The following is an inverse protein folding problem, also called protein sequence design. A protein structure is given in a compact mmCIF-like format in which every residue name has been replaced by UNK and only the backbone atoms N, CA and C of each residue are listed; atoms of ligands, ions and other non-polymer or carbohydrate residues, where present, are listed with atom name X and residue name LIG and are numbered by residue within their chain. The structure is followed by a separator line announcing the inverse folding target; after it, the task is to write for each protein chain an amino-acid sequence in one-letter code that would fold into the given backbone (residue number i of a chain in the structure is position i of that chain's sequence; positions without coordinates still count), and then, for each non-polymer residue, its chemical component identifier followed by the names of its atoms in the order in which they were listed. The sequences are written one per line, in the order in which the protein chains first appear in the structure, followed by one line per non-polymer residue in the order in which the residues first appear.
data_IF_696095538454
#
_entry.id   IF_696095538454
#
_cell.length_a   1.000
_cell.length_b   1.000
_cell.length_c   1.000
_cell.angle_alpha   90.00
_cell.angle_beta   90.00
_cell.angle_gamma   90.00
#
_symmetry.space_group_name_H-M   'P 1'
#
loop_
_entity.id
_entity.type
_entity.pdbx_description
1 polymer ?
#
# COMPACT_ATOMS: atom_id res chain seq x y z
N UNK A 1 30.82 -44.30 5.91
CA UNK A 1 29.27 -44.11 6.32
C UNK A 1 28.72 -42.67 6.56
N UNK A 2 29.28 -41.54 5.47
CA UNK A 2 29.36 -40.28 6.25
C UNK A 2 28.12 -39.87 6.11
N UNK A 3 27.38 -39.84 6.87
CA UNK A 3 26.07 -38.69 7.24
C UNK A 3 26.86 -37.51 6.98
N UNK A 4 26.23 -37.25 5.60
CA UNK A 4 26.31 -36.06 4.63
C UNK A 4 25.25 -34.85 5.91
N UNK A 5 25.61 -33.99 6.68
CA UNK A 5 24.79 -33.56 7.31
C UNK A 5 24.46 -32.51 6.30
N UNK A 6 23.06 -32.25 5.79
CA UNK A 6 22.15 -31.39 4.88
C UNK A 6 22.03 -30.42 5.69
N UNK A 7 23.29 -29.41 5.37
CA UNK A 7 22.93 -27.93 6.05
C UNK A 7 21.81 -27.59 5.85
N UNK A 8 20.38 -27.09 6.54
CA UNK A 8 19.53 -25.94 5.82
C UNK A 8 19.83 -25.35 4.86
N UNK A 9 18.90 -24.62 3.97
CA UNK A 9 19.03 -23.80 3.05
C UNK A 9 18.95 -22.39 4.33
N UNK A 10 20.54 -21.59 4.20
CA UNK A 10 20.24 -20.37 5.12
C UNK A 10 19.16 -19.84 5.20
N UNK A 11 18.53 -19.89 5.99
CA UNK A 11 17.09 -19.11 6.71
C UNK A 11 17.09 -17.50 6.01
N UNK A 12 16.37 -17.13 5.49
CA UNK A 12 16.65 -15.62 4.64
C UNK A 12 16.77 -14.40 6.00
N UNK A 13 18.28 -14.69 6.10
CA UNK A 13 18.51 -13.71 7.26
C UNK A 13 18.35 -12.41 6.75
N UNK A 14 16.79 -11.64 6.81
CA UNK A 14 17.03 -10.16 6.73
C UNK A 14 18.38 -9.35 6.06
N UNK A 15 18.61 -9.32 4.97
CA UNK A 15 20.17 -8.96 4.04
C UNK A 15 19.74 -8.08 4.28
N UNK A 16 19.81 -6.71 5.27
CA UNK A 16 20.02 -5.44 4.84
C UNK A 16 20.99 -4.96 4.32
N UNK A 17 20.97 -5.19 2.91
CA UNK A 17 22.09 -4.64 2.00
C UNK A 17 21.58 -4.48 0.89
N UNK A 18 20.54 -2.62 0.88
CA UNK A 18 19.86 -2.83 0.11
C UNK A 18 20.34 -1.73 -1.09
N UNK A 19 21.02 -2.49 -2.13
CA UNK A 19 21.72 -2.07 -3.41
C UNK A 19 21.74 -3.44 -4.63
N UNK A 20 20.80 -3.32 -5.06
CA UNK A 20 20.72 -4.43 -6.69
C UNK A 20 19.52 -5.65 -5.23
N UNK A 21 19.54 -5.59 -4.33
CA UNK A 21 18.52 -6.28 -3.71
C UNK A 21 16.95 -6.77 -4.63
N UNK A 22 16.52 -7.75 -4.40
CA UNK A 22 15.67 -8.87 -4.94
C UNK A 22 14.49 -8.52 -3.81
N UNK A 23 13.17 -8.53 -4.22
CA UNK A 23 11.98 -9.05 -3.56
C UNK A 23 11.97 -10.22 -2.88
N UNK A 24 11.74 -11.06 -2.34
CA UNK A 24 11.14 -12.23 -1.55
C UNK A 24 9.27 -12.06 -1.89
N UNK A 25 9.42 -13.72 -2.36
CA UNK A 25 8.01 -13.96 -2.78
C UNK A 25 7.43 -14.07 -1.29
N UNK A 26 8.41 -14.18 -0.11
CA UNK A 26 7.03 -14.52 1.46
C UNK A 26 6.98 -12.84 2.28
N UNK A 27 7.94 -11.82 1.45
CA UNK A 27 8.62 -10.94 2.25
C UNK A 27 7.09 -9.71 1.62
N UNK A 28 7.73 -8.70 1.90
CA UNK A 28 7.33 -7.57 1.98
C UNK A 28 7.65 -6.22 1.35
N UNK A 29 7.25 -5.26 0.17
CA UNK A 29 7.58 -4.23 -0.29
C UNK A 29 8.20 -3.15 0.80
N UNK A 30 9.02 -2.72 0.75
CA UNK A 30 10.12 -2.27 1.69
C UNK A 30 9.31 -0.64 2.08
N UNK A 31 9.39 -0.15 0.39
CA UNK A 31 8.22 1.29 0.67
C UNK A 31 8.39 1.74 -1.05
N UNK A 32 7.11 1.45 -1.30
CA UNK A 32 6.58 2.02 -2.87
C UNK A 32 7.64 2.89 -3.39
N UNK A 33 8.46 2.92 -4.23
CA UNK A 33 9.41 3.80 -5.28
C UNK A 33 8.23 5.35 -5.38
N UNK A 34 8.76 5.94 -5.79
CA UNK A 34 9.07 7.70 -6.54
C UNK A 34 9.76 7.02 -8.11
N UNK A 35 10.67 6.58 -7.64
CA UNK A 35 11.87 6.03 -8.79
C UNK A 35 12.33 4.94 -8.06
N UNK A 36 12.58 3.92 -9.14
CA UNK A 36 13.26 2.50 -8.99
C UNK A 36 14.68 2.61 -9.62
N UNK A 37 15.28 3.28 -8.53
CA UNK A 37 17.20 2.82 -8.97
C UNK A 37 17.53 1.74 -8.07
N UNK A 38 18.04 0.84 -8.62
CA UNK A 38 18.72 -0.13 -7.64
C UNK A 38 19.88 0.61 -6.89
N UNK A 39 20.64 0.98 -7.22
CA UNK A 39 21.63 1.91 -6.46
C UNK A 39 21.01 2.97 -5.59
N UNK A 40 19.44 3.25 -5.47
CA UNK A 40 18.83 4.16 -4.65
C UNK A 40 18.75 3.43 -2.88
N UNK A 41 18.65 4.50 -2.46
CA UNK A 41 18.73 4.79 -1.21
C UNK A 41 17.52 3.24 -0.62
N UNK A 42 16.57 2.98 -0.80
CA UNK A 42 15.93 1.82 -1.05
C UNK A 42 16.36 0.07 -1.60
N UNK A 43 17.12 0.36 -2.57
CA UNK A 43 17.93 -0.78 -3.61
C UNK A 43 17.12 -2.37 -3.80
N UNK A 44 15.95 -2.59 -2.99
CA UNK A 44 14.96 -3.36 -2.91
C UNK A 44 14.13 -3.13 -4.15
N UNK A 45 14.02 -3.49 -5.54
CA UNK A 45 13.50 -2.82 -6.64
C UNK A 45 13.65 -3.84 -7.35
N UNK A 46 14.19 -5.10 -7.17
CA UNK A 46 14.42 -5.86 -8.66
C UNK A 46 13.19 -6.99 -8.35
N UNK A 47 12.67 -7.85 -9.45
CA UNK A 47 11.76 -8.87 -9.21
C UNK A 47 12.49 -9.82 -8.76
N UNK A 48 11.64 -10.97 -7.97
CA UNK A 48 12.25 -12.20 -6.92
C UNK A 48 12.74 -12.95 -7.56
N UNK A 49 12.51 -13.28 -9.26
CA UNK A 49 12.79 -14.37 -9.71
C UNK A 49 13.27 -13.50 -11.48
N UNK A 50 12.73 -12.39 -12.06
CA UNK A 50 13.18 -11.70 -13.21
C UNK A 50 14.48 -10.84 -13.07
N UNK A 51 14.97 -10.75 -14.06
CA UNK A 51 15.79 -9.72 -14.26
C UNK A 51 15.54 -8.53 -14.81
N UNK A 52 14.66 -8.07 -14.28
CA UNK A 52 14.11 -6.59 -14.36
C UNK A 52 13.89 -6.06 -12.92
N UNK A 53 13.60 -4.37 -13.15
CA UNK A 53 12.86 -4.12 -12.35
C UNK A 53 11.53 -4.13 -12.41
N UNK A 54 11.29 -3.56 -11.01
CA UNK A 54 9.65 -4.07 -10.90
C UNK A 54 8.96 -2.89 -11.49
N UNK A 55 7.51 -3.26 -12.54
CA UNK A 55 7.14 -2.89 -13.14
C UNK A 55 6.33 -1.73 -12.59
N UNK A 56 5.52 -0.64 -12.92
CA UNK A 56 4.52 0.33 -12.86
C UNK A 56 3.22 -0.19 -12.14
N UNK A 57 2.89 -1.70 -12.62
CA UNK A 57 1.66 -2.17 -12.19
C UNK A 57 1.94 -2.95 -10.89
N UNK A 58 3.42 -3.86 -11.00
CA UNK A 58 3.78 -4.23 -9.41
C UNK A 58 3.40 -3.46 -8.57
N UNK A 59 3.97 -2.06 -8.82
CA UNK A 59 4.07 -1.44 -7.45
C UNK A 59 2.52 -0.66 -7.46
N UNK A 60 1.98 -0.72 -8.40
CA UNK A 60 0.60 -0.21 -8.36
C UNK A 60 -0.22 -1.58 -7.25
N UNK A 61 -0.23 -2.86 -7.56
CA UNK A 61 -0.72 -3.48 -7.06
C UNK A 61 -0.28 -3.47 -5.58
N UNK A 62 0.93 -3.50 -5.01
CA UNK A 62 1.57 -3.29 -3.97
C UNK A 62 0.82 -2.32 -2.84
N UNK A 63 0.39 -1.28 -3.83
CA UNK A 63 -0.46 0.20 -2.97
C UNK A 63 -1.38 -0.21 -2.79
N UNK A 64 -2.28 -1.57 -3.50
CA UNK A 64 -3.43 -2.03 -3.60
C UNK A 64 -4.78 -1.36 -4.74
N UNK A 65 -3.91 -0.75 -5.22
CA UNK A 65 -5.27 -0.39 -6.40
C UNK A 65 -5.54 -1.28 -7.43
N UNK A 66 -6.68 -0.94 -7.21
CA UNK A 66 -7.19 -2.21 -8.63
C UNK A 66 -6.77 -2.02 -10.14
N UNK A 67 -6.51 -3.32 -10.89
CA UNK A 67 -6.14 -3.28 -12.23
C UNK A 67 -6.86 -2.42 -12.91
N UNK A 68 -7.96 -1.79 -12.87
CA UNK A 68 -8.84 -0.99 -13.57
C UNK A 68 -8.43 0.46 -13.64
N UNK A 69 -7.72 0.84 -12.51
CA UNK A 69 -7.22 2.49 -12.42
C UNK A 69 -5.73 2.81 -13.71
N UNK A 70 -6.32 3.67 -14.00
CA UNK A 70 -5.45 3.96 -15.42
C UNK A 70 -4.34 5.09 -14.66
N UNK A 71 -3.28 4.89 -14.45
CA UNK A 71 -2.12 5.72 -14.89
C UNK A 71 -1.89 6.61 -15.96
N UNK A 72 -1.92 7.37 -16.13
CA UNK A 72 -1.16 8.65 -17.09
C UNK A 72 0.18 9.13 -17.24
N UNK A 73 0.74 9.53 -18.57
CA UNK A 73 1.75 10.00 -18.90
C UNK A 73 3.08 8.99 -18.89
N UNK A 74 4.11 9.56 -18.49
CA UNK A 74 5.43 8.51 -19.01
C UNK A 74 5.71 7.46 -17.81
N UNK A 75 6.38 6.69 -18.12
CA UNK A 75 7.01 5.73 -17.29
C UNK A 75 7.46 6.15 -16.10
N UNK A 76 8.25 7.16 -15.61
CA UNK A 76 8.70 7.64 -14.85
C UNK A 76 7.29 8.62 -14.22
N UNK A 77 6.60 9.49 -14.74
CA UNK A 77 5.61 10.23 -13.93
C UNK A 77 4.63 8.63 -13.39
N UNK A 78 4.18 7.55 -14.23
CA UNK A 78 2.86 6.68 -13.49
C UNK A 78 4.05 6.51 -12.09
N UNK A 79 5.27 5.86 -12.14
CA UNK A 79 6.22 5.42 -10.55
C UNK A 79 5.60 6.82 -9.65
N UNK A 80 5.76 7.17 -10.18
CA UNK A 80 6.25 9.04 -9.08
C UNK A 80 4.20 9.15 -8.82
N UNK A 81 3.55 8.87 -9.39
CA UNK A 81 1.91 8.92 -9.15
C UNK A 81 1.64 7.84 -8.12
N UNK A 82 2.41 6.54 -8.73
CA UNK A 82 1.60 5.24 -7.76
C UNK A 82 2.65 5.36 -6.21
N UNK A 83 4.09 6.18 -6.37
CA UNK A 83 4.91 5.94 -5.33
C UNK A 83 3.93 7.60 -4.13
N UNK A 84 3.84 8.74 -4.49
CA UNK A 84 3.36 9.31 -4.04
C UNK A 84 1.71 9.03 -3.34
N UNK A 85 0.88 8.14 -4.21
CA UNK A 85 -0.49 7.89 -3.76
C UNK A 85 -0.44 7.57 -2.46
N UNK A 86 -1.50 7.87 -1.61
CA UNK A 86 -2.14 7.12 -0.43
C UNK A 86 -2.65 5.52 -1.11
N UNK A 87 -2.40 4.26 -0.28
CA UNK A 87 -2.93 3.09 -0.50
C UNK A 87 -4.87 3.23 -0.38
N UNK A 88 -5.57 3.18 -1.40
CA UNK A 88 -7.13 2.96 -1.45
C UNK A 88 -7.32 1.94 -0.17
N UNK A 89 -6.81 1.01 0.48
CA UNK A 89 -7.25 0.08 1.40
C UNK A 89 -7.82 1.51 2.53
N UNK A 90 -6.17 2.03 3.01
CA UNK A 90 -5.96 2.92 4.00
C UNK A 90 -6.87 3.80 3.73
N UNK A 91 -6.93 4.67 2.84
CA UNK A 91 -7.80 5.92 2.56
C UNK A 91 -9.59 5.59 2.87
N UNK A 92 -9.56 3.78 2.43
CA UNK A 92 -11.13 3.48 2.45
C UNK A 92 -10.95 3.45 3.78
N UNK A 93 -10.47 3.00 5.29
CA UNK A 93 -10.58 3.03 6.34
C UNK A 93 -10.96 4.19 7.10
N UNK A 94 -10.01 4.72 6.90
CA UNK A 94 -9.75 6.31 7.37
C UNK A 94 -11.17 7.02 6.92
N UNK A 95 -11.96 6.88 5.55
CA UNK A 95 -13.32 6.93 5.09
C UNK A 95 -14.17 6.61 5.81
N UNK A 96 -14.29 5.89 6.30
CA UNK A 96 -15.59 4.74 7.23
C UNK A 96 -15.57 5.23 9.03
N UNK A 97 -14.40 5.91 9.09
CA UNK A 97 -14.73 6.57 10.55
C UNK A 97 -15.08 8.13 10.56
N UNK A 98 -14.64 8.62 9.50
CA UNK A 98 -15.40 9.77 8.68
C UNK A 98 -16.67 10.00 9.11
N UNK A 99 -17.40 8.88 7.92
CA UNK A 99 -18.68 8.30 7.71
C UNK A 99 -19.52 8.01 8.89
N UNK A 100 -18.98 7.16 10.20
CA UNK A 100 -19.49 6.61 11.26
C UNK A 100 -19.65 8.38 11.44
N UNK A 101 -18.75 9.16 11.92
CA UNK A 101 -18.99 10.64 13.02
C UNK A 101 -20.08 11.61 12.42
N UNK A 102 -20.21 11.34 11.06
CA UNK A 102 -20.96 12.58 9.89
C UNK A 102 -22.29 11.61 10.24
N UNK A 103 -22.93 10.31 10.15
CA UNK A 103 -24.18 9.83 10.59
C UNK A 103 -24.19 9.68 11.76
N UNK A 104 -23.40 9.71 13.23
CA UNK A 104 -23.76 10.54 14.31
C UNK A 104 -24.48 11.56 14.17
N UNK A 105 -24.15 12.57 14.07
CA UNK A 105 -23.91 14.07 14.14
C UNK A 105 -25.14 14.42 13.16
N UNK A 106 -25.54 13.67 11.79
CA UNK A 106 -26.77 13.68 11.44
C UNK A 106 -28.11 13.31 12.17
N UNK A 107 -28.02 12.13 13.31
CA UNK A 107 -28.89 11.83 13.75
C UNK A 107 -29.12 12.48 15.18
N UNK A 108 -27.93 13.14 15.79
CA UNK A 108 -28.50 13.57 16.92
C UNK A 108 -29.01 15.35 16.63
N UNK A 109 -28.65 15.65 15.33
CA UNK A 109 -29.52 16.61 14.29
C UNK A 109 -30.95 16.57 13.97
N UNK A 110 -30.95 15.69 13.72
CA UNK A 110 -32.67 15.01 13.67
C UNK A 110 -33.45 14.77 14.79
N UNK A 111 -32.84 14.26 15.93
CA UNK A 111 -33.47 14.37 17.26
C UNK A 111 -33.70 15.97 18.09
N UNK A 112 -32.86 16.91 17.67
CA UNK A 112 -32.97 18.05 17.91
C UNK A 112 -34.04 18.53 17.26
N UNK A 113 -34.05 18.70 15.97
CA UNK A 113 -35.20 19.12 15.59
C UNK A 113 -36.97 18.54 15.71
N UNK A 114 -36.76 17.33 15.92
CA UNK A 114 -38.44 16.43 16.50
C UNK A 114 -38.73 16.99 17.71
N UNK A 115 -37.35 17.51 18.28
CA UNK A 115 -37.41 18.44 20.13
C UNK A 115 -38.36 19.75 20.02
N UNK A 116 -37.60 20.67 18.82
CA UNK A 116 -37.98 21.80 18.39
C UNK A 116 -39.92 22.19 17.90
N UNK A 117 -40.01 21.02 16.99
CA UNK A 117 -41.14 20.76 16.55
C UNK A 117 -42.53 20.33 17.61
N UNK A 118 -41.79 19.77 18.49
CA UNK A 118 -42.73 19.52 19.38
C UNK A 118 -43.33 20.98 20.64
N UNK A 119 -41.88 21.73 20.53
CA UNK A 119 -42.32 22.66 22.15
C UNK A 119 -42.91 24.15 20.85
N UNK A 120 -43.15 24.23 19.75
CA UNK A 120 -43.26 24.95 19.14
C UNK A 120 -45.33 24.56 18.90
N UNK A 121 -45.83 23.41 19.36
CA UNK A 121 -46.98 23.15 19.65
C UNK A 121 -48.16 23.50 20.39
N UNK A 122 -47.83 23.55 20.99
CA UNK A 122 -48.17 23.61 22.86
C UNK A 122 -48.04 25.40 22.98
#
# INVERSE_FOLDING_TARGET
MDKEKVVPPPTPTLCKTGLYGRLEWDGFFSTTVTNHEPMGKQGLVLHPKQHHVVSVHECACSRGFPDTYRLFGNIMDKIQQVGNAVPPQLAKAIGLEIKRCMLAKARESASVKIKEDKATKD
#
